data_IF_594938740950
#
_entry.id   IF_594938740950
#
_cell.length_a   1.000
_cell.length_b   1.000
_cell.length_c   1.000
_cell.angle_alpha   90.00
_cell.angle_beta   90.00
_cell.angle_gamma   90.00
#
_symmetry.space_group_name_H-M   'P 1'
#
loop_
_entity.id
_entity.type
_entity.pdbx_description
1 polymer ?
#
# COMPACT_ATOMS: atom_id res chain seq x y z
N UNK A 1 -14.92 66.29 80.22
CA UNK A 1 -13.84 65.77 81.31
C UNK A 1 -13.38 65.27 80.79
N UNK A 2 -11.65 65.55 80.24
CA UNK A 2 -10.75 65.12 81.21
C UNK A 2 -10.50 63.94 80.99
N UNK A 3 -9.19 63.33 80.54
CA UNK A 3 -7.44 63.64 80.33
C UNK A 3 -7.20 62.67 79.82
N UNK A 4 -6.56 62.71 78.49
CA UNK A 4 -4.84 62.68 78.49
C UNK A 4 -4.22 61.81 79.46
N UNK A 5 -3.76 60.87 78.80
CA UNK A 5 -1.66 61.25 78.32
C UNK A 5 -1.26 59.66 77.99
N UNK A 6 -0.48 60.51 77.49
CA UNK A 6 0.83 60.40 76.37
C UNK A 6 1.81 59.05 77.32
N UNK A 7 2.23 58.31 76.50
CA UNK A 7 3.92 57.75 76.61
C UNK A 7 4.49 56.68 76.08
N UNK A 8 5.15 57.01 75.34
CA UNK A 8 6.70 57.08 74.67
C UNK A 8 7.00 55.44 74.16
N UNK A 9 7.54 55.45 73.09
CA UNK A 9 8.17 54.11 72.18
C UNK A 9 9.01 53.61 73.52
N UNK A 10 10.04 52.71 72.79
CA UNK A 10 10.93 52.93 71.91
C UNK A 10 11.06 51.42 70.92
N UNK A 11 11.53 51.90 69.52
CA UNK A 11 11.99 50.60 68.56
C UNK A 11 12.86 49.39 68.96
N UNK A 12 12.01 48.62 68.26
CA UNK A 12 13.23 47.34 67.71
C UNK A 12 13.43 46.87 66.80
N UNK A 13 14.37 47.06 65.61
CA UNK A 13 14.78 46.70 64.87
C UNK A 13 14.51 44.96 64.46
N UNK A 14 13.46 44.57 64.48
CA UNK A 14 14.09 42.94 63.93
C UNK A 14 14.54 42.57 62.81
N UNK A 15 15.48 42.56 62.28
CA UNK A 15 15.71 42.19 60.80
C UNK A 15 14.97 40.95 60.64
N UNK A 16 14.27 40.39 59.79
CA UNK A 16 13.62 39.15 58.97
C UNK A 16 14.10 39.22 57.68
N UNK A 17 15.44 38.24 57.69
CA UNK A 17 16.04 37.41 56.55
C UNK A 17 15.06 37.10 55.93
N UNK A 18 14.43 37.13 54.89
CA UNK A 18 13.21 36.13 53.97
C UNK A 18 14.38 35.58 52.99
N UNK A 19 14.17 34.69 53.08
CA UNK A 19 14.85 33.32 52.38
C UNK A 19 14.06 33.06 51.22
N UNK A 20 14.10 33.66 50.13
CA UNK A 20 13.25 33.05 48.97
C UNK A 20 14.10 31.78 48.30
N UNK A 21 13.01 30.59 48.97
CA UNK A 21 13.52 29.34 47.88
C UNK A 21 13.02 29.42 46.71
N UNK A 22 13.68 29.74 45.17
CA UNK A 22 13.29 29.69 44.48
C UNK A 22 12.73 28.03 43.72
N UNK A 23 11.66 27.77 43.77
CA UNK A 23 11.28 26.24 43.27
C UNK A 23 11.29 26.64 41.91
N UNK A 24 12.64 26.58 41.22
CA UNK A 24 12.58 26.54 39.74
C UNK A 24 11.61 25.31 39.07
N UNK A 25 10.51 25.54 38.90
CA UNK A 25 9.68 24.47 37.97
C UNK A 25 10.61 24.88 36.48
N UNK A 26 11.01 23.01 36.42
CA UNK A 26 11.40 23.23 35.15
C UNK A 26 10.06 22.56 34.41
N UNK A 27 9.94 22.90 33.41
CA UNK A 27 8.77 22.53 32.35
C UNK A 27 9.65 22.15 31.02
N UNK A 28 9.72 20.52 31.62
CA UNK A 28 10.04 19.89 30.26
C UNK A 28 8.92 19.63 28.89
N UNK A 29 9.18 20.73 27.89
CA UNK A 29 8.89 20.56 26.86
C UNK A 29 8.73 19.09 26.25
N UNK A 30 7.76 18.07 26.14
CA UNK A 30 8.11 16.87 25.67
C UNK A 30 7.72 17.30 24.23
N UNK A 31 8.63 17.58 23.39
CA UNK A 31 8.14 17.33 21.82
C UNK A 31 7.95 16.28 21.99
N UNK A 32 6.27 16.09 21.78
CA UNK A 32 5.90 14.84 21.20
C UNK A 32 6.40 14.56 19.66
N UNK A 33 7.03 13.67 19.22
CA UNK A 33 7.45 12.90 18.10
C UNK A 33 6.59 13.01 16.80
N UNK A 34 6.31 13.90 16.00
CA UNK A 34 5.28 13.55 14.90
C UNK A 34 5.69 11.89 14.69
N UNK A 35 4.32 11.34 14.67
CA UNK A 35 4.26 9.98 14.06
C UNK A 35 4.94 10.16 12.58
N UNK A 36 6.06 9.07 12.41
CA UNK A 36 6.65 8.51 11.33
C UNK A 36 4.71 8.51 9.99
N UNK A 37 5.74 9.69 8.91
CA UNK A 37 4.29 9.77 8.04
C UNK A 37 4.70 8.47 7.22
N UNK A 38 2.75 7.44 7.26
CA UNK A 38 2.87 6.54 7.23
C UNK A 38 2.78 6.12 5.35
N UNK A 39 4.20 5.21 4.59
CA UNK A 39 3.93 5.53 3.14
C UNK A 39 3.33 4.32 2.80
N UNK A 40 2.14 4.73 1.78
CA UNK A 40 0.99 3.88 1.24
C UNK A 40 1.83 2.73 0.01
N UNK A 41 1.54 1.69 0.34
CA UNK A 41 1.55 0.75 -1.07
C UNK A 41 0.21 -0.12 -1.68
N UNK A 42 -0.21 0.44 -2.43
CA UNK A 42 -1.74 0.20 -3.13
C UNK A 42 -1.34 -0.55 -3.67
N UNK A 43 -2.61 -1.74 -3.90
CA UNK A 43 -2.57 -2.58 -4.34
C UNK A 43 -3.85 -2.76 -5.02
N UNK A 44 -4.16 -2.29 -6.38
CA UNK A 44 -5.48 -2.50 -7.23
C UNK A 44 -5.11 -3.28 -8.49
N UNK A 45 -5.84 -4.45 -7.93
CA UNK A 45 -6.32 -6.41 -8.49
C UNK A 45 -7.68 -6.54 -8.51
N UNK A 46 -7.73 -7.30 -8.64
CA UNK A 46 -9.09 -8.46 -9.42
C UNK A 46 -9.03 -9.26 -8.22
N UNK A 47 -9.53 -10.73 -8.46
CA UNK A 47 -9.71 -12.11 -7.34
C UNK A 47 -8.21 -12.54 -6.87
N UNK A 48 -7.79 -12.31 -7.85
CA UNK A 48 -5.89 -12.93 -7.12
C UNK A 48 -5.20 -12.28 -5.66
N UNK A 49 -5.90 -11.22 -6.09
CA UNK A 49 -5.44 -10.45 -5.00
C UNK A 49 -6.26 -10.24 -3.90
N UNK A 50 -7.22 -10.22 -3.99
CA UNK A 50 -8.75 -10.09 -3.05
C UNK A 50 -8.96 -11.05 -2.25
N UNK A 51 -8.19 -12.28 -2.71
CA UNK A 51 -8.05 -13.61 -1.80
C UNK A 51 -9.58 -14.01 -1.94
N UNK A 52 -10.02 -14.22 -3.10
CA UNK A 52 -10.98 -14.83 -3.50
C UNK A 52 -11.02 -16.73 -3.35
N UNK A 53 -11.94 -17.05 -2.56
CA UNK A 53 -12.33 -18.56 -1.95
C UNK A 53 -10.84 -18.88 -0.91
N UNK A 54 -10.63 -18.09 -0.57
CA UNK A 54 -9.43 -18.10 0.34
C UNK A 54 -9.52 -17.65 2.13
N UNK A 55 -8.87 -18.37 2.88
CA UNK A 55 -8.79 -18.31 4.41
C UNK A 55 -8.01 -16.30 4.25
N UNK A 56 -8.89 -15.30 5.39
CA UNK A 56 -8.16 -13.83 5.43
C UNK A 56 -6.70 -14.19 6.13
N UNK A 57 -5.91 -13.10 5.28
CA UNK A 57 -4.36 -13.14 5.94
C UNK A 57 -3.98 -14.28 5.52
N UNK A 58 -3.64 -14.90 4.20
CA UNK A 58 -3.10 -15.79 3.33
C UNK A 58 -2.91 -15.56 1.47
N UNK A 59 -3.48 -14.32 1.77
CA UNK A 59 -3.34 -14.18 0.07
C UNK A 59 -2.08 -13.56 -0.07
N UNK A 60 -1.35 -13.32 -1.28
CA UNK A 60 -0.40 -12.61 -1.37
C UNK A 60 -0.36 -11.29 -1.08
N UNK A 61 -1.07 -10.75 -1.11
CA UNK A 61 -1.15 -9.21 -0.78
C UNK A 61 -1.68 -9.05 1.11
N UNK A 62 -1.95 -10.27 1.92
CA UNK A 62 -1.69 -10.04 3.07
C UNK A 62 -0.26 -10.34 3.69
N UNK A 63 0.13 -11.47 2.86
CA UNK A 63 1.64 -11.76 3.47
C UNK A 63 2.50 -10.69 2.58
N UNK A 64 2.53 -9.89 1.86
CA UNK A 64 3.27 -8.79 1.72
C UNK A 64 3.16 -7.85 2.71
N UNK A 65 1.82 -7.73 3.09
CA UNK A 65 1.72 -6.49 4.69
C UNK A 65 2.53 -6.96 6.21
N UNK A 66 2.20 -8.19 5.65
CA UNK A 66 3.11 -9.08 7.23
C UNK A 66 4.25 -8.95 7.16
N UNK A 67 4.95 -8.76 5.51
CA UNK A 67 6.73 -9.18 5.68
C UNK A 67 7.29 -7.77 5.91
N UNK A 68 5.98 -6.77 5.20
CA UNK A 68 6.15 -5.08 5.09
C UNK A 68 6.55 -4.51 6.62
N UNK A 69 5.45 -5.20 7.31
CA UNK A 69 5.21 -4.75 8.67
C UNK A 69 6.73 -5.07 9.48
N UNK A 70 7.40 -6.34 9.25
CA UNK A 70 8.77 -6.49 10.12
C UNK A 70 9.63 -6.51 9.11
N UNK A 71 10.22 -5.85 8.41
CA UNK A 71 11.39 -5.13 7.73
C UNK A 71 11.34 -3.65 7.40
N UNK A 72 10.08 -3.30 7.28
CA UNK A 72 9.80 -1.65 6.76
C UNK A 72 8.70 -0.99 7.25
N UNK A 73 8.40 -1.21 8.85
CA UNK A 73 7.05 -0.65 9.71
C UNK A 73 6.54 1.28 9.16
N UNK A 74 7.41 1.69 9.22
CA UNK A 74 6.65 3.29 8.18
C UNK A 74 5.99 3.02 6.73
N UNK A 75 5.59 1.69 5.63
CA UNK A 75 4.95 1.06 4.98
C UNK A 75 4.02 -0.03 5.35
N UNK A 76 2.73 1.03 4.92
CA UNK A 76 1.64 0.16 5.20
C UNK A 76 1.14 -0.12 3.45
N UNK A 77 0.45 -1.79 3.53
CA UNK A 77 -0.63 -1.99 2.19
C UNK A 77 -1.75 -1.72 2.38
N UNK A 78 -2.45 -1.24 1.36
CA UNK A 78 -3.69 -1.23 1.14
C UNK A 78 -4.29 -1.98 -0.18
N UNK A 79 -4.88 -3.18 0.13
CA UNK A 79 -5.70 -3.89 -0.69
C UNK A 79 -6.78 -3.68 -1.17
N UNK A 80 -7.14 -2.83 -2.23
CA UNK A 80 -8.10 -2.56 -3.13
C UNK A 80 -8.64 -2.97 -4.37
N UNK A 81 -8.20 -4.54 -4.43
CA UNK A 81 -8.64 -5.62 -5.19
C UNK A 81 -10.11 -5.78 -5.17
N UNK A 82 -10.73 -6.11 -6.24
CA UNK A 82 -12.38 -6.22 -5.99
C UNK A 82 -12.44 -7.86 -7.31
N UNK A 83 -12.52 -8.88 -6.11
CA UNK A 83 -12.94 -10.16 -7.08
C UNK A 83 -13.78 -9.85 -8.71
N UNK A 84 -13.31 -10.24 -9.67
CA UNK A 84 -14.36 -10.23 -10.97
C UNK A 84 -13.61 -8.32 -11.63
N UNK A 85 -13.19 -7.50 -10.82
CA UNK A 85 -12.75 -6.09 -11.65
C UNK A 85 -11.61 -6.52 -12.85
N UNK A 86 -12.11 -5.51 -13.44
CA UNK A 86 -11.92 -5.52 -14.59
C UNK A 86 -10.70 -4.35 -15.13
N UNK A 87 -10.04 -3.76 -16.22
CA UNK A 87 -9.19 -2.42 -16.42
C UNK A 87 -10.07 -1.13 -16.19
N UNK A 88 -11.62 -1.13 -16.94
CA UNK A 88 -12.24 -0.43 -17.08
C UNK A 88 -12.69 0.14 -15.44
N UNK A 89 -13.38 -0.83 -14.52
CA UNK A 89 -13.86 -0.85 -13.60
C UNK A 89 -12.63 0.01 -12.56
N UNK A 90 -11.17 -0.55 -12.44
CA UNK A 90 -10.01 -0.34 -11.71
C UNK A 90 -9.81 1.37 -12.10
N UNK A 91 -9.49 1.64 -13.83
CA UNK A 91 -9.75 3.32 -14.16
C UNK A 91 -10.30 4.00 -12.99
N UNK A 92 -11.41 3.05 -13.41
CA UNK A 92 -13.28 4.20 -13.16
C UNK A 92 -12.33 4.85 -11.25
N UNK A 93 -12.14 3.40 -10.51
CA UNK A 93 -11.60 3.47 -9.06
C UNK A 93 -10.40 4.76 -8.83
N UNK A 94 -9.32 4.06 -9.52
CA UNK A 94 -7.93 4.57 -9.45
C UNK A 94 -8.58 6.07 -8.60
N UNK A 95 -8.80 7.56 -9.49
CA UNK A 95 -8.84 8.39 -9.06
C UNK A 95 -9.17 8.73 -7.39
N UNK A 96 -10.13 8.70 -7.00
CA UNK A 96 -10.79 8.38 -5.60
C UNK A 96 -9.33 7.87 -4.54
N UNK A 97 -8.94 6.35 -4.81
CA UNK A 97 -7.69 6.01 -4.32
C UNK A 97 -6.48 6.89 -4.40
N UNK A 98 -6.24 7.12 -5.05
CA UNK A 98 -5.03 8.31 -5.31
C UNK A 98 -5.14 9.47 -4.26
N UNK A 99 -6.39 9.53 -4.15
CA UNK A 99 -6.32 10.85 -3.78
C UNK A 99 -6.56 10.76 -2.07
N UNK A 100 -7.71 9.21 -1.75
CA UNK A 100 -7.67 8.70 -0.47
C UNK A 100 -6.13 8.62 0.31
N UNK A 101 -5.67 7.82 -0.56
CA UNK A 101 -4.59 7.09 -0.05
C UNK A 101 -3.00 7.27 0.19
N UNK A 102 -2.61 8.49 -1.03
CA UNK A 102 -1.65 9.20 -1.68
C UNK A 102 -0.84 8.21 -1.67
N UNK A 103 -0.51 7.26 -2.57
CA UNK A 103 0.81 5.80 -2.51
C UNK A 103 1.54 6.32 -3.12
N UNK A 104 2.53 6.30 -2.21
CA UNK A 104 4.00 5.91 -2.67
C UNK A 104 4.53 4.68 -3.79
N UNK A 105 3.76 3.78 -3.63
CA UNK A 105 3.49 2.75 -4.84
C UNK A 105 1.94 2.04 -5.09
N UNK A 106 1.55 1.91 -6.68
CA UNK A 106 0.81 1.80 -7.08
C UNK A 106 0.90 0.58 -7.75
N UNK A 107 0.59 -1.05 -7.12
CA UNK A 107 0.37 -2.18 -7.73
C UNK A 107 -0.40 -2.38 -9.02
N UNK A 108 -0.63 -1.95 -10.12
CA UNK A 108 -1.91 -2.53 -11.19
C UNK A 108 -1.92 -4.04 -11.43
N UNK A 109 -2.56 -4.76 -10.82
CA UNK A 109 -3.16 -6.03 -11.44
C UNK A 109 -4.55 -6.40 -11.71
N UNK A 110 -4.57 -6.14 -13.12
CA UNK A 110 -5.55 -6.34 -13.19
C UNK A 110 -5.79 -6.17 -15.30
N UNK A 111 -6.49 -6.80 -16.13
CA UNK A 111 -6.49 -7.17 -16.92
C UNK A 111 -6.97 -8.89 -17.24
N UNK A 112 -6.98 -9.59 -16.64
CA UNK A 112 -7.19 -10.92 -16.66
C UNK A 112 -8.72 -11.36 -16.38
N UNK A 113 -9.48 -10.56 -16.10
CA UNK A 113 -11.09 -10.44 -16.44
C UNK A 113 -11.48 -9.90 -17.93
N UNK A 114 -10.59 -8.71 -18.40
CA UNK A 114 -10.56 -8.63 -19.72
C UNK A 114 -10.52 -9.34 -20.63
N UNK A 115 -9.61 -10.40 -20.25
CA UNK A 115 -8.72 -11.48 -21.23
C UNK A 115 -9.60 -12.51 -21.29
N UNK A 116 -10.18 -13.00 -20.02
CA UNK A 116 -11.25 -14.11 -19.90
C UNK A 116 -12.62 -13.81 -20.70
N UNK A 117 -12.50 -12.72 -20.46
CA UNK A 117 -14.09 -11.98 -21.29
C UNK A 117 -14.25 -11.84 -22.94
N UNK A 118 -12.67 -12.01 -23.42
CA UNK A 118 -12.64 -11.64 -24.52
C UNK A 118 -13.23 -9.98 -24.94
N UNK A 119 -13.05 -9.23 -23.63
CA UNK A 119 -13.09 -7.76 -24.00
C UNK A 119 -12.07 -7.41 -25.14
N UNK A 120 -12.30 -6.26 -25.53
CA UNK A 120 -11.36 -5.41 -26.49
C UNK A 120 -9.78 -5.17 -25.86
N UNK A 121 -8.76 -5.52 -26.31
CA UNK A 121 -7.19 -5.34 -25.56
C UNK A 121 -6.98 -4.17 -26.06
N UNK A 122 -7.14 -3.25 -27.20
CA UNK A 122 -7.22 -2.17 -27.03
C UNK A 122 -7.27 -1.05 -26.26
N UNK A 123 -8.80 -1.44 -25.44
CA UNK A 123 -9.22 -0.62 -24.37
C UNK A 123 -8.77 -1.12 -22.95
N UNK A 124 -8.20 -2.69 -22.77
CA UNK A 124 -7.46 -2.77 -22.05
C UNK A 124 -6.39 -2.21 -22.03
N UNK A 125 -5.56 -1.99 -23.05
CA UNK A 125 -4.08 -1.22 -23.23
C UNK A 125 -4.21 -0.11 -22.89
N UNK A 126 -5.69 0.64 -23.41
CA UNK A 126 -5.40 2.32 -23.05
C UNK A 126 -6.60 2.17 -21.45
N UNK A 127 -7.09 1.78 -20.59
CA UNK A 127 -7.24 1.40 -19.67
C UNK A 127 -5.95 1.55 -18.66
N UNK A 128 -4.91 0.54 -19.04
CA UNK A 128 -3.61 0.10 -17.96
C UNK A 128 -3.17 1.53 -18.24
N UNK A 129 -2.70 1.99 -19.36
CA UNK A 129 -1.78 3.22 -19.42
C UNK A 129 -2.31 4.09 -18.87
N UNK A 130 -4.07 4.40 -18.71
CA UNK A 130 -4.28 5.66 -17.74
C UNK A 130 -4.22 5.72 -16.29
N UNK A 131 -4.58 4.33 -15.98
CA UNK A 131 -4.19 3.87 -15.08
C UNK A 131 -2.61 4.16 -14.44
N UNK A 132 -1.73 4.02 -15.50
CA UNK A 132 -0.48 3.96 -14.76
C UNK A 132 0.39 5.81 -14.90
N UNK A 133 -0.41 6.33 -16.03
CA UNK A 133 -0.23 7.80 -15.91
C UNK A 133 -0.95 8.94 -14.93
N UNK A 134 -1.96 7.99 -14.73
CA UNK A 134 -2.28 9.08 -13.08
C UNK A 134 -1.95 8.33 -12.10
N UNK A 135 -1.92 6.88 -11.66
CA UNK A 135 -0.71 7.00 -10.94
C UNK A 135 0.53 7.65 -10.47
N UNK A 136 1.28 7.82 -11.86
CA UNK A 136 2.80 8.49 -11.94
C UNK A 136 2.32 10.29 -11.45
N UNK A 137 1.39 10.55 -12.01
CA UNK A 137 1.01 12.30 -11.91
C UNK A 137 0.73 12.81 -10.44
N UNK A 138 -0.09 11.64 -9.69
CA UNK A 138 0.10 11.47 -8.29
C UNK A 138 1.32 11.40 -7.41
N UNK A 139 2.14 10.94 -8.06
CA UNK A 139 3.48 11.58 -7.71
C UNK A 139 4.22 9.50 -6.98
N UNK A 140 3.13 8.42 -7.51
CA UNK A 140 3.78 7.40 -6.96
C UNK A 140 4.48 6.68 -8.20
N UNK A 141 5.12 5.34 -7.86
CA UNK A 141 6.14 4.65 -8.62
C UNK A 141 4.99 3.44 -9.06
N UNK A 142 5.13 3.10 -10.10
CA UNK A 142 3.91 2.14 -10.67
C UNK A 142 4.87 0.56 -10.85
N UNK A 143 4.37 -0.64 -10.23
CA UNK A 143 4.46 -1.95 -10.88
C UNK A 143 3.13 -2.00 -11.76
N UNK A 144 2.91 -2.74 -12.71
CA UNK A 144 2.47 -3.08 -13.15
C UNK A 144 2.58 -4.44 -13.47
N UNK A 145 1.37 -5.20 -13.43
CA UNK A 145 1.48 -6.85 -13.17
C UNK A 145 0.94 -7.23 -14.16
N UNK A 146 1.31 -8.13 -14.85
CA UNK A 146 0.81 -9.01 -16.59
C UNK A 146 0.04 -10.02 -15.79
N UNK A 147 -0.81 -10.48 -16.91
CA UNK A 147 -1.56 -12.03 -16.95
C UNK A 147 -1.67 -12.49 -17.96
N UNK A 148 -1.91 -13.59 -17.82
CA UNK A 148 -2.01 -15.00 -19.03
C UNK A 148 -3.92 -15.26 -19.13
N UNK A 149 -4.09 -15.75 -20.33
CA UNK A 149 -5.34 -16.61 -19.70
C UNK A 149 -5.10 -17.94 -19.93
N UNK A 150 -6.20 -18.47 -19.74
CA UNK A 150 -5.34 -19.98 -20.41
C UNK A 150 -5.60 -20.62 -21.61
N UNK A 151 -4.78 -21.94 -21.64
CA UNK A 151 -3.99 -21.79 -23.49
C UNK A 151 -5.17 -21.84 -24.16
N UNK A 152 -6.00 -22.13 -23.98
CA UNK A 152 -7.26 -22.61 -24.95
C UNK A 152 -7.82 -21.33 -25.37
N UNK A 153 -7.29 -19.83 -24.89
CA UNK A 153 -7.67 -18.84 -25.40
C UNK A 153 -6.82 -18.75 -27.30
N UNK A 154 -5.99 -19.58 -26.84
CA UNK A 154 -5.00 -19.27 -28.32
C UNK A 154 -3.74 -18.57 -27.81
N UNK A 155 -2.63 -19.19 -28.35
CA UNK A 155 -1.45 -18.68 -28.26
C UNK A 155 -1.13 -16.85 -28.79
N UNK A 156 -1.79 -16.97 -29.60
CA UNK A 156 -2.04 -14.89 -30.23
C UNK A 156 -2.38 -14.25 -29.90
N UNK A 157 -3.88 -14.83 -28.91
CA UNK A 157 -4.26 -13.51 -28.21
C UNK A 157 -3.43 -13.76 -26.76
N UNK A 158 -3.10 -14.41 -26.34
CA UNK A 158 -1.79 -14.48 -25.03
C UNK A 158 -1.05 -13.67 -25.20
N UNK A 159 -0.17 -14.05 -26.33
CA UNK A 159 0.58 -13.11 -26.64
C UNK A 159 0.43 -11.74 -27.04
N UNK A 160 -1.03 -11.36 -27.95
CA UNK A 160 -1.31 -9.60 -27.53
C UNK A 160 -1.54 -9.24 -26.20
N UNK A 161 -2.20 -10.07 -25.69
CA UNK A 161 -2.65 -9.51 -24.03
C UNK A 161 -1.05 -9.28 -22.83
N UNK A 162 -0.14 -9.84 -23.35
CA UNK A 162 1.05 -9.74 -22.91
C UNK A 162 1.99 -8.87 -23.33
N UNK A 163 1.61 -8.46 -24.57
CA UNK A 163 2.43 -7.21 -25.26
C UNK A 163 1.85 -6.10 -24.66
N UNK A 164 0.33 -6.11 -24.74
CA UNK A 164 -0.31 -5.21 -24.23
C UNK A 164 0.28 -4.19 -23.04
N UNK A 165 0.56 -5.45 -21.83
CA UNK A 165 1.84 -4.58 -20.27
C UNK A 165 2.69 -4.51 -20.38
N UNK A 166 3.28 -5.33 -21.63
CA UNK A 166 4.50 -4.67 -22.16
C UNK A 166 4.66 -3.42 -22.23
N UNK A 167 4.16 -2.91 -24.00
CA UNK A 167 3.91 -1.87 -24.44
C UNK A 167 3.26 -1.08 -23.31
N UNK A 168 2.51 -0.80 -22.98
CA UNK A 168 2.22 0.19 -21.61
C UNK A 168 3.43 0.29 -20.65
N UNK A 169 4.21 -0.37 -19.79
CA UNK A 169 5.12 -0.17 -19.08
C UNK A 169 6.53 0.32 -19.94
N UNK A 170 6.76 0.04 -20.77
CA UNK A 170 7.77 0.77 -22.00
C UNK A 170 7.59 1.83 -22.26
N UNK A 171 6.19 2.29 -22.29
CA UNK A 171 5.57 3.42 -22.91
C UNK A 171 5.53 4.37 -21.33
N UNK A 172 5.67 4.35 -20.39
CA UNK A 172 5.63 4.76 -19.31
C UNK A 172 6.47 4.63 -18.34
N UNK A 173 7.62 3.88 -18.44
CA UNK A 173 8.81 3.66 -17.51
C UNK A 173 8.28 3.15 -16.48
N UNK A 174 7.49 2.41 -16.26
CA UNK A 174 6.92 1.25 -15.11
C UNK A 174 7.43 0.66 -14.84
N UNK A 175 7.99 -0.07 -13.83
CA UNK A 175 8.00 -1.47 -13.80
C UNK A 175 7.31 -3.09 -14.16
N UNK A 176 7.56 -3.54 -14.42
CA UNK A 176 6.77 -4.77 -15.09
C UNK A 176 7.13 -6.22 -14.41
N UNK A 177 6.44 -6.93 -14.38
CA UNK A 177 6.09 -8.08 -13.77
C UNK A 177 5.13 -8.91 -14.81
N UNK A 178 5.87 -9.71 -15.32
CA UNK A 178 5.40 -10.29 -16.94
C UNK A 178 4.32 -10.98 -17.01
N UNK A 179 4.44 -11.80 -15.49
CA UNK A 179 3.22 -12.89 -15.43
C UNK A 179 3.30 -13.03 -13.91
N UNK A 180 2.26 -12.51 -13.50
CA UNK A 180 1.84 -12.92 -11.88
C UNK A 180 1.82 -14.28 -11.22
N UNK A 181 1.66 -15.33 -11.98
CA UNK A 181 1.17 -17.02 -11.72
C UNK A 181 2.51 -17.24 -12.02
N UNK A 182 3.96 -17.15 -12.55
CA UNK A 182 4.78 -17.70 -12.32
C UNK A 182 5.77 -18.52 -11.28
N UNK A 183 5.94 -19.90 -11.77
CA UNK A 183 5.98 -20.86 -10.53
C UNK A 183 5.10 -21.03 -9.76
N UNK A 184 3.65 -20.84 -10.58
CA UNK A 184 2.54 -21.80 -9.97
C UNK A 184 1.80 -22.35 -10.99
N UNK A 185 1.48 -21.38 -12.19
CA UNK A 185 0.83 -22.04 -13.07
C UNK A 185 1.65 -23.02 -14.50
N UNK A 186 2.89 -22.48 -14.35
CA UNK A 186 3.86 -23.17 -14.83
C UNK A 186 4.63 -24.62 -13.89
N UNK A 187 4.23 -24.56 -12.93
CA UNK A 187 4.66 -25.80 -12.27
C UNK A 187 4.47 -27.24 -12.94
N UNK A 188 5.78 -28.12 -12.04
CA UNK A 188 5.00 -29.40 -12.89
C UNK A 188 3.66 -29.86 -11.99
N UNK A 189 3.30 -29.63 -10.78
CA UNK A 189 2.11 -29.79 -9.99
C UNK A 189 1.11 -28.95 -9.96
N UNK A 190 1.11 -27.94 -10.97
CA UNK A 190 -0.13 -26.68 -10.95
C UNK A 190 -1.30 -27.04 -10.50
N UNK A 191 -2.07 -28.19 -11.38
CA UNK A 191 -3.35 -28.63 -10.98
C UNK A 191 -3.50 -29.22 -9.45
N UNK A 192 -2.12 -29.38 -8.79
CA UNK A 192 -2.67 -29.07 -7.15
C UNK A 192 -2.28 -27.79 -6.21
N UNK A 193 -1.95 -26.57 -6.95
CA UNK A 193 -1.63 -25.29 -6.69
C UNK A 193 -3.02 -24.30 -6.90
N UNK A 194 -3.92 -25.33 -7.53
CA UNK A 194 -5.56 -24.43 -7.40
C UNK A 194 -6.58 -24.83 -7.23
N UNK A 195 -7.47 -24.02 -6.92
CA UNK A 195 -8.93 -24.19 -6.90
C UNK A 195 -9.49 -25.12 -7.34
N UNK A 196 -10.88 -25.45 -7.11
CA UNK A 196 -11.60 -26.74 -7.97
C UNK A 196 -11.83 -26.14 -9.14
N UNK A 197 -11.77 -25.09 -9.57
CA UNK A 197 -11.96 -23.59 -11.11
C UNK A 197 -10.69 -23.82 -11.50
N UNK A 198 -9.64 -24.41 -10.98
CA UNK A 198 -8.51 -23.80 -12.00
C UNK A 198 -8.26 -22.40 -12.31
N UNK A 199 -8.57 -22.04 -12.01
CA UNK A 199 -8.11 -20.15 -12.29
C UNK A 199 -7.63 -19.94 -10.82
N UNK A 200 -8.18 -19.63 -10.31
CA UNK A 200 -7.95 -19.28 -8.59
C UNK A 200 -6.60 -20.12 -7.78
N UNK A 201 -5.50 -19.55 -7.03
CA UNK A 201 -4.46 -20.42 -6.51
C UNK A 201 -5.45 -20.88 -4.98
N UNK A 202 -5.02 -21.85 -4.61
CA UNK A 202 -5.08 -22.29 -3.34
C UNK A 202 -3.65 -21.40 -1.87
N UNK A 203 -4.20 -20.89 -0.70
CA UNK A 203 -3.40 -20.59 -0.35
C UNK A 203 -1.66 -21.21 -0.20
N UNK A 204 -1.47 -22.17 -0.14
CA UNK A 204 -0.07 -22.51 -0.77
C UNK A 204 0.50 -22.19 -1.14
N UNK A 205 -0.05 -21.65 -2.41
CA UNK A 205 0.42 -20.96 -3.98
C UNK A 205 1.06 -19.92 -3.42
N UNK A 206 0.45 -18.92 -2.63
CA UNK A 206 0.25 -17.50 -2.18
C UNK A 206 1.65 -16.68 -1.68
N UNK A 207 2.67 -17.89 -1.24
CA UNK A 207 3.61 -17.67 -0.66
C UNK A 207 4.84 -17.85 -2.27
N UNK A 208 4.73 -18.27 -2.98
CA UNK A 208 5.46 -18.49 -4.45
C UNK A 208 5.33 -17.00 -5.02
N UNK A 209 3.79 -16.82 -5.10
CA UNK A 209 3.46 -15.69 -6.01
C UNK A 209 4.26 -14.16 -5.38
N UNK A 210 4.10 -14.19 -3.91
CA UNK A 210 4.81 -13.19 -3.31
C UNK A 210 6.20 -13.18 -3.82
N UNK A 211 6.80 -14.60 -3.82
CA UNK A 211 8.41 -14.55 -3.93
C UNK A 211 8.79 -13.42 -5.35
N UNK A 212 7.45 -14.14 -6.81
CA UNK A 212 7.72 -13.86 -7.91
C UNK A 212 7.21 -12.17 -7.85
N UNK A 213 6.93 -11.58 -7.05
CA UNK A 213 6.31 -9.95 -6.73
C UNK A 213 7.08 -9.43 -6.80
N UNK A 214 8.13 -10.17 -5.24
CA UNK A 214 8.82 -9.10 -4.13
C UNK A 214 10.05 -7.96 -5.04
N UNK A 215 11.27 -9.07 -6.02
CA UNK A 215 12.37 -8.95 -6.66
C UNK A 215 11.83 -7.71 -7.50
N UNK A 216 10.72 -7.59 -8.26
CA UNK A 216 10.19 -6.22 -9.20
C UNK A 216 9.31 -5.10 -8.06
N UNK A 217 8.65 -5.51 -6.68
CA UNK A 217 8.21 -4.59 -6.12
C UNK A 217 9.35 -3.89 -5.33
N UNK A 218 10.23 -4.55 -4.58
CA UNK A 218 11.37 -4.08 -3.83
C UNK A 218 11.98 -2.92 -4.21
N UNK A 219 12.59 -2.06 -5.32
CA UNK A 219 13.06 -1.51 -5.75
C UNK A 219 12.42 -0.31 -5.83
N UNK A 220 11.05 -0.65 -5.95
CA UNK A 220 10.23 0.58 -6.07
C UNK A 220 10.11 1.56 -4.30
N UNK A 221 9.88 0.44 -3.79
CA UNK A 221 9.69 0.95 -2.28
C UNK A 221 10.59 2.22 -1.70
N UNK A 222 9.60 3.29 -1.03
CA UNK A 222 10.84 4.60 -0.51
C UNK A 222 11.58 3.49 0.58
N UNK A 223 12.71 4.36 0.68
CA UNK A 223 13.66 4.19 1.55
C UNK A 223 13.54 4.71 3.02
#
# INVERSE_FOLDING_TARGET
MTTDQKLKQPARRAWLTALVLGLGAHCSLSVAATPPVQRVVLVLGDSLSAEYGLARGTGWVALLSQRLAKEQPTLSVVNASISGETTAGGRSRLPALLNQHRPAVVVVELGANDGLRGLSLAMTREHLDAMVRDAQAAGAKVLLVGMQVPPNYGKTYNDDLARSFAEVAKARHAALLPFLLKGVADAPDAEQLFQADRMHPLAKAHPTILATVWPVLQPLLPR
#
